data_IF_135889421568
#
_entry.id   IF_135889421568
#
_cell.length_a   1.000
_cell.length_b   1.000
_cell.length_c   1.000
_cell.angle_alpha   90.00
_cell.angle_beta   90.00
_cell.angle_gamma   90.00
#
_symmetry.space_group_name_H-M   'P 1'
#
loop_
_entity.id
_entity.type
_entity.pdbx_description
1 polymer ?
#
# COMPACT_ATOMS: atom_id res chain seq x y z
N UNK A 1 -27.53 -20.54 48.92
CA UNK A 1 -27.08 -21.23 48.07
C UNK A 1 -27.63 -20.46 46.89
N UNK A 2 -27.03 -19.55 46.36
CA UNK A 2 -27.54 -18.76 44.86
C UNK A 2 -26.35 -18.40 43.98
N UNK A 3 -25.66 -19.45 43.32
CA UNK A 3 -25.16 -18.85 42.86
C UNK A 3 -25.46 -18.57 41.08
N UNK A 4 -24.76 -17.13 41.27
CA UNK A 4 -25.26 -16.69 39.59
C UNK A 4 -24.59 -17.18 38.24
N UNK A 5 -24.91 -17.88 37.66
CA UNK A 5 -23.82 -18.02 36.88
C UNK A 5 -23.53 -16.61 35.91
N UNK A 6 -22.44 -16.29 35.78
CA UNK A 6 -21.61 -14.92 35.18
C UNK A 6 -21.52 -15.70 33.79
N UNK A 7 -22.61 -15.41 32.95
CA UNK A 7 -22.47 -15.27 31.59
C UNK A 7 -21.21 -15.76 30.77
N UNK A 8 -20.58 -16.75 30.44
CA UNK A 8 -19.94 -16.63 29.29
C UNK A 8 -20.78 -15.96 28.23
N UNK A 9 -19.79 -15.46 27.48
CA UNK A 9 -20.25 -14.79 25.62
C UNK A 9 -20.01 -13.58 25.86
N UNK A 10 -18.34 -13.69 26.04
CA UNK A 10 -18.43 -11.99 24.62
C UNK A 10 -17.16 -12.46 23.88
N UNK A 11 -17.75 -12.88 22.80
CA UNK A 11 -17.01 -13.59 21.95
C UNK A 11 -15.88 -12.45 21.28
N UNK A 12 -14.59 -13.20 20.40
CA UNK A 12 -13.69 -12.02 19.94
C UNK A 12 -14.05 -11.01 18.62
N UNK A 13 -15.27 -10.46 18.72
CA UNK A 13 -15.81 -9.13 17.59
C UNK A 13 -15.23 -7.81 18.38
N UNK A 14 -15.04 -7.63 19.70
CA UNK A 14 -14.51 -6.05 19.70
C UNK A 14 -13.48 -5.85 19.13
N UNK A 15 -12.29 -6.62 18.75
CA UNK A 15 -11.24 -5.70 18.27
C UNK A 15 -11.29 -5.81 16.35
N UNK A 16 -12.32 -6.10 16.05
CA UNK A 16 -12.74 -5.91 14.70
C UNK A 16 -13.52 -4.74 14.22
N UNK A 17 -14.44 -4.73 15.10
CA UNK A 17 -15.05 -3.71 15.03
C UNK A 17 -14.70 -1.99 15.88
N UNK A 18 -13.84 -2.26 16.93
CA UNK A 18 -12.94 -1.17 17.11
C UNK A 18 -11.67 -0.76 15.77
N UNK A 19 -11.17 -2.23 15.54
CA UNK A 19 -10.57 -1.69 14.15
C UNK A 19 -11.36 -0.86 13.27
N UNK A 20 -12.40 -1.39 12.35
CA UNK A 20 -13.40 -0.54 11.27
C UNK A 20 -14.05 0.79 12.17
N UNK A 21 -14.05 0.61 13.24
CA UNK A 21 -14.23 2.09 13.79
C UNK A 21 -13.14 3.55 14.10
N UNK A 22 -11.79 2.37 14.08
CA UNK A 22 -10.58 3.59 14.01
C UNK A 22 -10.23 3.66 12.31
N UNK A 23 -10.55 2.99 11.21
CA UNK A 23 -10.43 3.03 9.92
C UNK A 23 -11.36 4.00 9.69
N UNK A 24 -12.99 3.97 10.25
CA UNK A 24 -13.59 5.01 9.95
C UNK A 24 -12.91 6.45 9.95
N UNK A 25 -12.79 6.54 11.18
CA UNK A 25 -12.25 8.02 11.53
C UNK A 25 -11.54 8.63 10.08
N UNK A 26 -11.52 10.17 10.36
CA UNK A 26 -11.11 11.11 9.24
C UNK A 26 -10.14 11.09 9.61
N UNK A 27 -9.32 11.06 11.03
CA UNK A 27 -8.07 11.52 10.90
C UNK A 27 -7.38 9.75 10.61
N UNK A 28 -7.75 8.48 10.63
CA UNK A 28 -6.79 7.60 9.79
C UNK A 28 -6.97 7.30 8.13
N UNK A 29 -8.21 7.66 7.68
CA UNK A 29 -7.94 8.02 6.24
C UNK A 29 -6.88 8.72 5.65
N UNK A 30 -7.02 10.09 6.40
CA UNK A 30 -5.77 10.75 5.91
C UNK A 30 -4.82 10.38 6.17
N UNK A 31 -3.95 10.32 7.11
CA UNK A 31 -2.87 9.64 7.20
C UNK A 31 -2.46 8.39 6.76
N UNK A 32 -3.38 7.39 6.71
CA UNK A 32 -2.50 5.91 5.81
C UNK A 32 -2.68 7.10 4.14
N UNK A 33 -3.32 8.25 3.94
CA UNK A 33 -3.45 8.86 2.44
C UNK A 33 -2.09 9.21 2.19
N UNK A 34 -1.44 10.03 3.11
CA UNK A 34 -0.69 10.96 3.37
C UNK A 34 1.04 9.53 3.33
N UNK A 35 0.50 8.68 3.94
CA UNK A 35 1.47 7.41 3.81
C UNK A 35 1.71 6.82 2.49
N UNK A 36 0.76 6.34 2.35
CA UNK A 36 0.60 6.04 0.95
C UNK A 36 1.23 6.91 -0.33
N UNK A 37 0.81 8.13 -0.48
CA UNK A 37 1.27 9.10 -1.13
C UNK A 37 3.05 9.39 -0.65
N UNK A 38 3.88 9.19 0.35
CA UNK A 38 5.02 8.91 0.29
C UNK A 38 5.46 7.89 0.16
N UNK A 39 5.01 6.67 0.29
CA UNK A 39 5.11 5.13 -0.07
C UNK A 39 5.57 4.91 -2.00
N UNK A 40 4.18 5.77 -2.55
CA UNK A 40 4.11 5.99 -3.43
C UNK A 40 5.02 6.53 -4.33
N UNK A 41 5.44 7.81 -3.80
CA UNK A 41 6.80 8.83 -4.16
C UNK A 41 8.08 8.34 -3.95
N UNK A 42 8.84 7.34 -2.85
CA UNK A 42 9.55 6.50 -2.73
C UNK A 42 9.62 5.56 -3.55
N UNK A 43 8.51 4.76 -3.70
CA UNK A 43 8.64 3.69 -5.04
C UNK A 43 8.71 4.13 -6.28
N UNK A 44 8.45 5.63 -6.78
CA UNK A 44 8.96 6.23 -7.95
C UNK A 44 10.46 6.35 -7.69
N UNK A 45 10.64 6.96 -6.87
CA UNK A 45 12.33 7.16 -6.84
C UNK A 45 13.58 6.08 -6.92
N UNK A 46 13.20 4.89 -6.66
CA UNK A 46 13.52 3.70 -6.17
C UNK A 46 13.55 2.93 -8.08
N UNK A 47 12.67 3.09 -9.00
CA UNK A 47 11.99 2.55 -10.19
C UNK A 47 13.50 2.55 -10.90
N UNK A 48 14.00 3.26 -10.79
CA UNK A 48 15.33 3.41 -11.75
C UNK A 48 16.05 1.90 -11.60
N UNK A 49 15.82 1.87 -9.87
CA UNK A 49 16.98 0.58 -9.55
C UNK A 49 16.74 -1.09 -10.40
N UNK A 50 15.62 -1.00 -10.73
CA UNK A 50 14.60 -2.39 -11.20
C UNK A 50 14.35 -2.50 -12.97
N UNK A 51 15.09 -1.31 -13.70
CA UNK A 51 14.48 -1.51 -14.70
C UNK A 51 15.39 -1.91 -15.49
N UNK A 52 15.36 -1.04 -17.24
CA UNK A 52 16.21 -1.08 -17.96
C UNK A 52 17.56 -0.19 -17.46
N UNK A 53 17.85 0.86 -16.84
CA UNK A 53 18.60 1.61 -16.12
C UNK A 53 19.35 1.05 -15.00
N UNK A 54 19.25 -0.25 -14.49
CA UNK A 54 19.95 -0.84 -13.71
C UNK A 54 20.56 -1.78 -13.93
N UNK A 55 20.29 -2.51 -15.29
CA UNK A 55 20.58 -3.57 -16.48
C UNK A 55 21.48 -2.88 -17.38
N UNK A 56 22.01 -1.95 -18.12
CA UNK A 56 22.45 -1.14 -18.73
C UNK A 56 23.48 -0.41 -18.32
N UNK A 57 23.12 0.07 -17.21
CA UNK A 57 23.83 1.62 -17.02
C UNK A 57 22.94 2.53 -16.92
N UNK A 58 22.69 3.69 -16.80
CA UNK A 58 21.74 4.75 -16.73
C UNK A 58 22.41 5.43 -17.71
N UNK A 59 23.63 5.10 -18.84
CA UNK A 59 24.43 5.76 -19.79
C UNK A 59 25.40 6.67 -19.34
N UNK A 60 25.30 7.01 -17.96
CA UNK A 60 26.78 7.74 -17.71
C UNK A 60 28.14 6.79 -18.10
N UNK A 61 28.68 7.64 -17.86
CA UNK A 61 30.31 6.96 -17.71
C UNK A 61 30.54 6.01 -16.55
N UNK A 62 30.90 5.23 -16.83
CA UNK A 62 31.00 4.41 -15.31
C UNK A 62 30.15 3.65 -14.46
N UNK A 63 28.62 3.77 -15.25
CA UNK A 63 27.72 3.21 -14.14
C UNK A 63 27.30 1.75 -14.95
N UNK A 64 28.80 0.48 -14.55
CA UNK A 64 28.17 -0.91 -14.87
C UNK A 64 26.71 -1.10 -14.31
N UNK A 65 26.46 -2.27 -14.36
CA UNK A 65 25.41 -3.30 -13.95
C UNK A 65 25.23 -3.32 -12.69
N UNK A 66 24.14 -2.88 -11.96
CA UNK A 66 24.30 -3.30 -10.74
C UNK A 66 24.64 -4.77 -10.16
N UNK A 67 25.49 -4.94 -9.07
CA UNK A 67 26.08 -6.23 -8.35
C UNK A 67 25.04 -7.00 -8.08
N UNK A 68 24.23 -5.85 -7.46
CA UNK A 68 22.50 -6.67 -6.75
C UNK A 68 21.48 -6.82 -7.41
N UNK A 69 21.43 -6.98 -8.58
CA UNK A 69 19.94 -6.38 -9.03
C UNK A 69 19.35 -7.73 -8.67
N UNK A 70 19.58 -8.98 -8.35
CA UNK A 70 18.36 -9.42 -7.65
C UNK A 70 17.66 -8.78 -6.46
N UNK A 71 18.57 -8.48 -5.58
CA UNK A 71 18.12 -7.93 -3.75
C UNK A 71 17.58 -6.73 -4.15
N UNK A 72 17.62 -5.86 -5.13
CA UNK A 72 17.37 -4.78 -5.76
C UNK A 72 15.01 -4.95 -6.21
N UNK A 73 15.50 -6.34 -7.04
CA UNK A 73 14.12 -6.01 -7.47
C UNK A 73 13.56 -7.04 -6.38
N UNK A 74 13.87 -7.82 -5.60
CA UNK A 74 13.11 -8.37 -4.36
C UNK A 74 12.71 -7.14 -3.57
N UNK A 75 13.29 -6.63 -3.10
CA UNK A 75 13.47 -5.23 -2.17
C UNK A 75 12.06 -4.04 -3.16
N UNK A 76 11.82 -3.76 -3.99
CA UNK A 76 11.22 -3.12 -5.07
C UNK A 76 9.84 -3.77 -4.99
N UNK A 77 9.53 -4.91 -5.74
CA UNK A 77 8.69 -6.03 -5.38
C UNK A 77 7.83 -5.88 -4.04
N UNK A 78 8.70 -6.28 -2.77
CA UNK A 78 7.98 -6.24 -1.57
C UNK A 78 7.90 -4.73 -0.83
N UNK A 79 8.37 -3.82 -1.38
CA UNK A 79 8.08 -2.07 -1.05
C UNK A 79 6.57 -1.78 -2.06
N UNK A 80 7.03 -2.40 -3.24
CA UNK A 80 5.60 -2.24 -4.34
C UNK A 80 4.24 -2.74 -3.60
N UNK A 81 4.36 -3.90 -2.76
CA UNK A 81 3.00 -4.57 -2.19
C UNK A 81 2.78 -4.51 -1.17
N UNK A 82 3.72 -3.42 -0.17
CA UNK A 82 3.83 -2.80 0.65
C UNK A 82 2.56 -1.37 0.48
N UNK A 83 3.40 -0.80 -0.42
CA UNK A 83 2.61 0.54 -0.93
C UNK A 83 1.24 0.17 -1.49
N UNK A 84 0.94 -0.81 -2.25
CA UNK A 84 -0.40 -1.18 -2.62
C UNK A 84 -1.26 -1.56 -1.24
N UNK A 85 -1.21 -2.35 -0.42
CA UNK A 85 -1.58 -2.70 0.65
C UNK A 85 -1.96 -1.52 1.89
N UNK A 86 -0.93 -0.81 1.65
CA UNK A 86 -1.24 0.86 2.19
C UNK A 86 -2.39 1.62 1.70
N UNK A 87 -2.10 1.70 -0.03
CA UNK A 87 -3.13 2.35 -0.44
C UNK A 87 -4.59 1.40 -0.68
N UNK A 88 -5.01 0.56 -0.42
CA UNK A 88 -5.63 0.08 -0.26
C UNK A 88 -6.38 0.16 0.71
N UNK A 89 -5.86 -0.11 2.03
CA UNK A 89 -6.19 -0.21 3.68
C UNK A 89 -7.07 1.70 3.15
N UNK A 90 -6.18 2.61 2.57
CA UNK A 90 -6.66 4.50 2.45
C UNK A 90 -7.73 4.91 1.78
N UNK A 91 -7.79 3.37 0.70
CA UNK A 91 -9.03 3.41 0.05
C UNK A 91 -10.46 2.98 0.59
N UNK A 92 -9.91 1.67 1.38
CA UNK A 92 -11.48 0.98 2.19
C UNK A 92 -11.70 2.58 2.97
N UNK A 93 -11.18 2.70 4.10
CA UNK A 93 -11.25 3.75 5.05
C UNK A 93 -12.00 4.97 4.64
N UNK A 94 -11.10 5.61 3.57
CA UNK A 94 -12.53 6.40 3.02
C UNK A 94 -13.57 6.00 2.11
N UNK A 95 -13.87 5.15 1.55
CA UNK A 95 -14.34 4.40 0.94
C UNK A 95 -16.07 4.08 2.39
N UNK A 96 -15.76 3.49 3.53
CA UNK A 96 -16.08 3.20 4.61
C UNK A 96 -16.60 4.68 5.01
N UNK A 97 -16.06 5.64 5.20
CA UNK A 97 -16.45 6.55 5.69
C UNK A 97 -17.63 7.56 4.48
N UNK A 98 -16.96 7.65 2.97
CA UNK A 98 -18.46 7.79 2.31
C UNK A 98 -19.59 7.21 2.51
N UNK A 99 -19.36 5.82 2.67
CA UNK A 99 -20.45 5.06 3.10
C UNK A 99 -21.38 5.84 4.24
N UNK A 100 -20.55 5.74 5.03
CA UNK A 100 -20.95 6.82 6.31
C UNK A 100 -21.59 8.33 6.20
N UNK A 101 -20.97 9.17 5.79
CA UNK A 101 -21.10 10.45 5.88
C UNK A 101 -21.37 10.71 4.42
N UNK A 102 -22.01 10.09 2.90
CA UNK A 102 -21.64 10.97 1.69
C UNK A 102 -20.70 11.53 1.05
N UNK A 103 -19.64 11.95 2.02
CA UNK A 103 -18.32 12.11 1.32
C UNK A 103 -17.61 11.80 -0.15
N UNK A 104 -17.41 12.85 -0.64
CA UNK A 104 -17.44 12.85 -2.17
C UNK A 104 -15.86 11.79 -2.26
N UNK A 105 -16.32 11.07 -3.47
CA UNK A 105 -14.82 9.80 -4.11
C UNK A 105 -13.71 10.21 -4.16
N UNK A 106 -12.94 9.84 -3.42
CA UNK A 106 -11.39 9.66 -3.30
C UNK A 106 -10.88 9.55 -4.45
N UNK A 107 -10.59 10.66 -5.72
CA UNK A 107 -10.20 10.50 -6.87
C UNK A 107 -8.48 10.22 -6.81
N UNK A 108 -7.96 11.34 -6.17
CA UNK A 108 -6.47 11.09 -6.10
C UNK A 108 -6.08 9.74 -5.26
N UNK A 109 -6.63 9.24 -4.20
CA UNK A 109 -6.09 7.95 -3.59
C UNK A 109 -6.59 6.98 -4.83
N UNK A 110 -7.77 6.80 -5.58
CA UNK A 110 -8.23 5.92 -6.20
C UNK A 110 -6.86 5.73 -7.96
N UNK A 111 -6.84 6.84 -8.42
CA UNK A 111 -5.79 7.37 -9.31
C UNK A 111 -4.35 6.45 -8.72
N UNK A 112 -3.29 7.14 -7.64
CA UNK A 112 -2.63 6.49 -7.61
C UNK A 112 -2.60 5.23 -7.07
N UNK A 113 -3.23 4.99 -6.84
CA UNK A 113 -3.74 3.28 -6.24
C UNK A 113 -3.63 2.33 -7.45
N UNK A 114 -4.45 3.01 -8.63
CA UNK A 114 -4.21 2.47 -10.14
C UNK A 114 -3.35 2.08 -10.63
N UNK A 115 -2.62 3.24 -10.30
CA UNK A 115 -1.06 3.70 -10.81
C UNK A 115 -0.09 2.63 -10.13
N UNK A 116 0.01 2.32 -8.61
CA UNK A 116 0.44 1.65 -8.19
C UNK A 116 0.44 0.16 -8.51
N UNK A 117 -1.18 -0.43 -9.14
CA UNK A 117 -1.59 -1.27 -9.62
C UNK A 117 -1.12 -1.99 -10.97
N UNK A 118 -0.99 -1.07 -11.57
CA UNK A 118 -0.36 -0.98 -12.54
C UNK A 118 0.94 -1.37 -12.94
N UNK A 119 1.93 -0.32 -12.19
CA UNK A 119 2.95 -0.42 -11.92
C UNK A 119 3.66 -2.07 -11.06
N UNK A 120 2.66 -2.83 -10.25
CA UNK A 120 2.92 -3.65 -10.42
C UNK A 120 2.66 -4.63 -10.90
N UNK A 121 1.33 -4.86 -11.74
CA UNK A 121 1.31 -5.72 -12.94
C UNK A 121 2.84 -5.17 -14.05
N UNK A 122 3.39 -4.02 -14.31
CA UNK A 122 4.57 -4.29 -14.70
C UNK A 122 5.65 -5.00 -14.16
N UNK A 123 5.26 -5.04 -13.23
CA UNK A 123 7.03 -5.26 -13.06
C UNK A 123 6.52 -6.81 -12.96
N UNK A 124 5.60 -7.84 -12.40
CA UNK A 124 5.31 -9.11 -12.78
C UNK A 124 5.26 -9.72 -13.85
N UNK A 125 4.79 -9.04 -15.10
CA UNK A 125 4.76 -9.20 -16.28
C UNK A 125 6.17 -8.84 -16.83
N UNK A 126 7.34 -8.75 -16.34
CA UNK A 126 8.68 -7.99 -17.17
C UNK A 126 8.92 -7.29 -17.94
N UNK A 127 7.77 -6.23 -18.09
CA UNK A 127 7.34 -5.33 -19.21
C UNK A 127 7.90 -4.08 -18.43
N UNK A 128 8.48 -4.07 -17.29
CA UNK A 128 10.21 -3.43 -16.83
C UNK A 128 11.42 -3.04 -17.77
N UNK A 129 11.27 -4.31 -18.55
CA UNK A 129 12.45 -4.63 -18.45
C UNK A 129 13.53 -5.88 -17.43
N UNK A 130 12.87 -6.72 -16.91
CA UNK A 130 13.96 -7.40 -16.51
C UNK A 130 13.87 -8.72 -17.31
#
# INVERSE_FOLDING_TARGET
MSKEPKRKDAPAESGAEEFRKSLAAPATGQTLSVLFGLLFLFQCMILPLVGKAAVGGSGSPGAGPADTLWKNQLFFGAMLMLTVAVGGLAFYAKQLRRRADGSSFPKFTAGTLAAAVAMLLAFATGLLGI
#
